data_IF_776350662679
#
_entry.id   IF_776350662679
#
_cell.length_a   1.000
_cell.length_b   1.000
_cell.length_c   1.000
_cell.angle_alpha   90.00
_cell.angle_beta   90.00
_cell.angle_gamma   90.00
#
_symmetry.space_group_name_H-M   'P 1'
#
loop_
_entity.id
_entity.type
_entity.pdbx_description
1 polymer ?
#
# COMPACT_ATOMS: atom_id res chain seq x y z
N UNK A 1 17.46 -22.84 -12.96
CA UNK A 1 18.59 -22.51 -12.56
C UNK A 1 17.86 -21.54 -11.52
N UNK A 2 17.79 -21.13 -10.41
CA UNK A 2 17.24 -20.40 -9.71
C UNK A 2 18.00 -19.22 -9.75
N UNK A 3 17.63 -18.06 -9.58
CA UNK A 3 18.11 -16.66 -10.27
C UNK A 3 18.40 -16.68 -8.36
N UNK A 4 19.85 -15.86 -8.25
CA UNK A 4 20.12 -15.59 -6.84
C UNK A 4 19.95 -14.47 -6.43
N UNK A 5 18.26 -13.92 -7.04
CA UNK A 5 17.77 -12.97 -6.66
C UNK A 5 16.39 -13.27 -6.61
N UNK A 6 15.66 -14.76 -6.16
CA UNK A 6 14.84 -15.14 -5.82
C UNK A 6 14.72 -15.11 -4.22
N UNK A 7 13.75 -14.48 -3.49
CA UNK A 7 13.85 -14.60 -2.11
C UNK A 7 12.04 -14.65 -1.85
N UNK A 8 11.81 -15.32 -0.74
CA UNK A 8 10.25 -15.14 -0.54
C UNK A 8 10.46 -15.09 1.79
N UNK A 9 9.74 -14.02 1.91
CA UNK A 9 9.76 -14.02 3.01
C UNK A 9 7.84 -14.23 3.64
N UNK A 10 7.54 -14.67 4.84
CA UNK A 10 6.33 -14.52 5.35
C UNK A 10 5.89 -13.73 6.17
N UNK A 11 5.04 -12.60 5.79
CA UNK A 11 4.23 -11.48 6.24
C UNK A 11 3.61 -11.80 7.17
N UNK A 12 3.75 -11.37 8.83
CA UNK A 12 3.01 -11.38 9.88
C UNK A 12 1.69 -10.98 9.93
N UNK A 13 0.07 -11.36 10.34
CA UNK A 13 -0.70 -10.68 10.53
C UNK A 13 -0.69 -10.28 12.19
N UNK A 14 -1.75 -9.71 12.10
CA UNK A 14 -1.95 -9.08 13.27
C UNK A 14 -3.70 -9.44 13.75
N UNK A 15 -4.08 -9.46 14.55
CA UNK A 15 -5.47 -9.87 14.66
C UNK A 15 -6.12 -8.29 15.25
N UNK A 16 -6.70 -8.35 13.71
CA UNK A 16 -7.58 -7.22 14.17
C UNK A 16 -7.13 -5.83 12.82
N UNK A 17 -6.05 -5.90 12.51
CA UNK A 17 -5.12 -5.74 11.53
C UNK A 17 -4.63 -6.55 10.89
N UNK A 18 -5.00 -5.99 9.45
CA UNK A 18 -4.57 -6.82 8.18
C UNK A 18 -3.50 -6.48 7.20
N UNK A 19 -2.62 -5.51 7.83
CA UNK A 19 -1.79 -4.28 7.48
C UNK A 19 -0.69 -5.91 7.22
N UNK A 20 0.22 -5.93 5.57
CA UNK A 20 0.88 -6.71 6.04
C UNK A 20 2.35 -6.62 6.64
N UNK A 21 2.83 -7.29 7.46
CA UNK A 21 4.27 -6.31 8.15
C UNK A 21 5.66 -7.59 7.72
N UNK A 22 6.72 -7.14 7.24
CA UNK A 22 7.51 -7.92 6.82
C UNK A 22 8.86 -7.88 7.85
N UNK A 23 9.18 -8.93 8.88
CA UNK A 23 10.11 -9.27 9.94
C UNK A 23 11.41 -8.80 9.30
N UNK A 24 12.02 -8.05 9.64
CA UNK A 24 13.84 -7.01 9.18
C UNK A 24 14.86 -7.63 10.02
N UNK A 25 15.65 -7.98 9.86
CA UNK A 25 17.15 -7.99 10.74
C UNK A 25 17.78 -6.87 10.61
N UNK A 26 18.56 -6.12 11.66
CA UNK A 26 19.39 -5.45 11.74
C UNK A 26 20.24 -5.35 12.62
N UNK A 27 21.81 -4.81 12.97
CA UNK A 27 22.57 -4.77 13.61
C UNK A 27 22.85 -3.50 13.51
N UNK A 28 22.91 -3.24 15.46
CA UNK A 28 23.30 -2.32 16.08
C UNK A 28 24.79 -1.84 16.48
N UNK A 29 25.18 -0.77 16.60
CA UNK A 29 26.27 -0.05 16.95
C UNK A 29 27.24 -1.23 17.85
N UNK A 30 26.78 -1.91 18.66
CA UNK A 30 27.52 -3.00 19.28
C UNK A 30 27.92 -4.66 18.45
N UNK A 31 27.24 -4.27 17.29
CA UNK A 31 27.24 -5.63 16.37
C UNK A 31 26.48 -6.42 16.87
N UNK A 32 25.39 -6.49 17.58
CA UNK A 32 24.07 -7.33 17.99
C UNK A 32 23.40 -7.41 16.90
N UNK A 33 22.60 -8.70 16.44
CA UNK A 33 21.79 -8.70 15.29
C UNK A 33 20.44 -8.50 16.58
N UNK A 34 19.43 -8.14 15.58
CA UNK A 34 18.09 -7.08 15.94
C UNK A 34 17.37 -7.75 15.28
N UNK A 35 15.85 -8.34 15.62
CA UNK A 35 14.80 -8.32 14.74
C UNK A 35 13.43 -7.42 14.56
N UNK A 36 13.35 -6.27 13.89
CA UNK A 36 11.77 -5.33 14.02
C UNK A 36 10.44 -6.13 13.05
N UNK A 37 9.73 -5.18 12.99
CA UNK A 37 9.05 -5.12 11.42
C UNK A 37 8.85 -3.83 11.17
N UNK A 38 8.47 -4.03 9.98
CA UNK A 38 8.21 -3.06 8.71
C UNK A 38 6.50 -3.02 8.12
N UNK A 39 6.07 -2.28 7.78
CA UNK A 39 4.91 -2.42 7.52
C UNK A 39 5.11 -2.79 6.18
N UNK A 40 4.18 -3.47 5.06
CA UNK A 40 4.85 -3.25 4.04
C UNK A 40 3.48 -2.80 3.63
N UNK A 41 3.88 -1.50 2.32
CA UNK A 41 3.16 -0.16 2.29
C UNK A 41 3.11 0.06 0.76
N UNK A 42 1.97 -0.18 -0.44
CA UNK A 42 1.97 -0.40 -1.71
C UNK A 42 1.58 1.46 -2.17
N UNK A 43 1.03 2.45 -0.72
CA UNK A 43 0.90 3.33 -1.32
C UNK A 43 2.03 4.34 -0.46
N UNK A 44 3.01 3.70 0.20
CA UNK A 44 4.21 4.55 0.48
C UNK A 44 4.62 4.81 -0.76
N UNK A 45 5.35 6.18 -1.21
CA UNK A 45 6.09 5.95 -2.18
C UNK A 45 7.51 5.71 -1.41
N UNK A 46 8.41 6.00 -0.48
CA UNK A 46 9.48 5.57 -0.37
C UNK A 46 9.68 5.20 1.02
N UNK A 47 10.29 4.44 1.29
CA UNK A 47 10.62 3.86 2.91
C UNK A 47 11.01 4.39 4.23
N UNK A 48 10.44 4.34 5.03
CA UNK A 48 10.50 5.23 6.32
C UNK A 48 10.85 4.59 7.31
N UNK A 49 11.79 5.25 8.18
CA UNK A 49 11.90 4.83 9.83
C UNK A 49 10.85 5.66 10.49
N UNK A 50 10.68 5.04 11.40
CA UNK A 50 9.99 5.93 12.81
C UNK A 50 10.86 6.40 13.17
N UNK A 51 11.70 8.02 13.38
CA UNK A 51 13.01 8.27 14.43
C UNK A 51 13.06 7.86 15.26
N UNK A 52 11.95 7.97 16.07
CA UNK A 52 12.01 8.02 17.65
C UNK A 52 12.48 6.46 18.04
N UNK A 53 11.37 5.40 17.20
CA UNK A 53 11.32 4.09 17.56
C UNK A 53 12.68 3.38 17.01
N UNK A 54 12.70 3.86 16.35
CA UNK A 54 14.51 3.55 15.35
C UNK A 54 15.68 4.01 16.77
N UNK A 55 15.30 4.42 17.13
CA UNK A 55 16.75 5.05 17.94
C UNK A 55 16.65 4.66 19.42
N UNK A 56 15.21 4.33 19.63
CA UNK A 56 14.62 3.65 20.57
C UNK A 56 15.66 2.33 20.64
N UNK A 57 15.11 1.72 19.83
CA UNK A 57 15.91 -0.07 19.74
C UNK A 57 17.15 0.03 18.84
N UNK A 58 17.74 0.71 18.78
CA UNK A 58 19.51 0.76 18.74
C UNK A 58 19.73 0.48 17.05
N UNK A 59 18.61 1.02 16.24
CA UNK A 59 18.56 0.94 14.65
C UNK A 59 19.50 2.10 14.41
N UNK A 60 21.16 1.74 13.29
CA UNK A 60 21.64 2.59 12.67
C UNK A 60 21.81 2.83 11.41
N UNK A 61 22.16 4.00 11.34
CA UNK A 61 21.67 4.69 9.83
C UNK A 61 23.00 5.50 9.44
N UNK A 62 23.23 5.88 7.91
CA UNK A 62 24.05 6.49 7.73
C UNK A 62 23.20 7.80 6.85
N UNK A 63 23.42 8.96 7.57
CA UNK A 63 22.78 10.18 7.64
C UNK A 63 23.04 10.58 6.19
N UNK A 64 22.28 11.28 5.21
CA UNK A 64 22.39 11.83 3.97
C UNK A 64 21.85 13.33 3.83
N UNK A 65 22.73 14.19 3.20
CA UNK A 65 22.25 15.67 3.09
C UNK A 65 20.90 15.53 2.29
N UNK A 66 20.05 16.48 2.65
CA UNK A 66 18.82 17.14 2.32
C UNK A 66 17.61 16.16 2.95
N UNK A 67 15.96 17.15 3.14
CA UNK A 67 15.18 16.43 3.19
C UNK A 67 14.36 16.48 2.26
N UNK A 68 13.19 15.62 2.50
CA UNK A 68 11.82 15.06 1.53
C UNK A 68 10.90 15.56 2.52
N UNK A 69 9.79 16.15 1.93
CA UNK A 69 8.66 15.92 2.17
C UNK A 69 7.41 14.76 1.58
N UNK A 70 7.29 14.13 2.72
CA UNK A 70 5.94 13.30 2.48
C UNK A 70 4.41 13.71 2.74
N UNK A 71 3.80 13.01 2.28
CA UNK A 71 2.62 13.34 2.39
C UNK A 71 1.97 12.27 3.03
N UNK A 72 0.60 12.49 4.11
CA UNK A 72 -0.41 11.26 4.45
C UNK A 72 -1.30 10.97 4.14
N UNK A 73 -2.49 10.17 4.59
CA UNK A 73 -3.71 10.30 4.71
C UNK A 73 -4.70 11.49 4.95
N UNK A 74 -3.93 12.39 5.80
CA UNK A 74 -4.37 13.71 6.33
C UNK A 74 -4.19 14.82 5.22
N UNK A 75 -3.63 14.77 4.20
CA UNK A 75 -3.69 15.92 3.05
C UNK A 75 -2.63 16.55 3.73
N UNK A 76 -1.67 16.30 5.44
CA UNK A 76 -0.91 17.29 5.45
C UNK A 76 0.68 16.29 5.20
N UNK A 77 1.61 17.26 4.92
CA UNK A 77 3.02 17.67 4.32
C UNK A 77 4.14 17.13 5.44
N UNK A 78 4.75 16.14 5.89
CA UNK A 78 5.62 15.98 7.07
C UNK A 78 7.29 15.88 5.90
N UNK A 79 7.85 17.00 6.96
CA UNK A 79 9.46 17.39 6.56
C UNK A 79 9.76 16.20 7.10
N UNK A 80 10.75 14.95 6.04
CA UNK A 80 11.76 14.35 6.94
C UNK A 80 13.57 14.54 6.03
N UNK A 81 14.18 13.76 7.47
CA UNK A 81 15.80 13.77 6.94
C UNK A 81 15.87 12.27 5.99
N UNK A 82 16.75 12.37 5.16
CA UNK A 82 17.39 11.16 4.48
C UNK A 82 18.50 10.66 5.40
N UNK A 83 18.46 9.30 4.82
CA UNK A 83 19.48 8.36 5.49
C UNK A 83 19.35 7.23 4.52
N UNK A 84 20.78 6.24 5.01
CA UNK A 84 21.13 4.69 4.22
C UNK A 84 20.77 3.55 5.20
N UNK A 85 19.72 2.96 5.35
CA UNK A 85 19.82 1.98 6.43
C UNK A 85 19.73 0.46 5.56
N UNK A 86 20.73 -0.45 6.82
CA UNK A 86 21.17 -1.63 6.23
C UNK A 86 20.50 -2.58 7.23
N UNK A 87 19.83 -3.69 6.38
CA UNK A 87 18.62 -4.74 7.32
C UNK A 87 18.99 -5.58 5.80
N UNK A 88 18.43 -6.87 6.61
CA UNK A 88 18.10 -8.06 5.97
C UNK A 88 16.77 -8.33 5.89
N UNK A 89 15.66 -8.58 5.18
CA UNK A 89 14.56 -9.42 5.06
C UNK A 89 14.97 -10.68 4.15
N UNK A 90 14.76 -12.13 4.96
CA UNK A 90 14.80 -13.28 4.71
C UNK A 90 15.90 -13.76 4.35
N UNK A 91 16.60 -14.08 3.12
CA UNK A 91 18.05 -14.15 3.10
C UNK A 91 18.92 -13.09 2.54
N UNK A 92 18.00 -11.95 2.19
CA UNK A 92 19.09 -10.84 1.20
C UNK A 92 19.15 -9.29 2.32
N UNK A 93 20.23 -9.29 1.88
CA UNK A 93 20.63 -7.58 2.47
C UNK A 93 20.18 -7.28 1.83
N UNK A 94 20.03 -5.64 2.34
CA UNK A 94 19.93 -4.47 1.91
C UNK A 94 20.38 -3.40 2.36
N UNK A 95 20.56 -2.31 1.51
CA UNK A 95 21.36 -0.95 1.58
C UNK A 95 20.58 0.23 1.27
N UNK A 96 19.18 0.44 1.74
CA UNK A 96 18.73 1.24 1.04
C UNK A 96 18.37 3.31 1.58
N UNK A 97 17.63 3.58 0.67
CA UNK A 97 17.63 4.66 1.02
C UNK A 97 15.55 5.07 2.22
N UNK A 98 16.14 5.81 2.96
CA UNK A 98 15.08 6.10 3.76
C UNK A 98 14.25 7.58 4.49
N UNK A 99 13.27 7.24 4.48
CA UNK A 99 13.04 8.85 5.20
C UNK A 99 13.37 8.74 6.68
N UNK A 100 13.50 9.31 7.41
CA UNK A 100 13.56 9.41 9.13
C UNK A 100 12.44 10.92 8.99
N UNK A 101 11.42 10.28 9.68
CA UNK A 101 10.42 10.62 9.97
C UNK A 101 10.42 11.25 11.91
N UNK A 102 11.22 11.94 11.83
CA UNK A 102 11.10 12.62 13.64
C UNK A 102 9.63 12.55 13.81
N UNK A 103 9.76 11.76 15.77
CA UNK A 103 8.94 11.57 16.64
C UNK A 103 7.84 10.26 16.37
N UNK A 104 7.02 9.97 16.31
CA UNK A 104 5.77 8.95 16.16
C UNK A 104 5.12 9.04 15.59
N UNK A 105 4.27 7.99 15.22
CA UNK A 105 3.21 7.66 14.22
C UNK A 105 1.98 6.93 14.81
N UNK A 106 1.09 7.36 14.60
CA UNK A 106 -0.37 6.52 15.14
C UNK A 106 -0.36 4.90 14.73
N UNK A 107 0.77 4.10 14.62
CA UNK A 107 0.10 2.80 14.66
C UNK A 107 0.97 1.78 15.42
N UNK A 108 0.88 0.84 16.04
CA UNK A 108 1.24 -0.22 17.62
C UNK A 108 2.48 -0.14 16.86
N UNK A 109 3.14 -0.05 18.07
CA UNK A 109 4.56 0.46 18.79
C UNK A 109 5.65 -0.78 18.38
N UNK A 110 4.55 -2.01 18.92
CA UNK A 110 5.24 -3.53 18.44
C UNK A 110 4.06 -4.52 18.45
N UNK A 111 4.01 -5.35 17.63
CA UNK A 111 3.41 -6.87 17.37
C UNK A 111 4.29 -7.76 18.20
N UNK A 112 3.47 -8.34 19.29
CA UNK A 112 4.08 -9.79 19.79
C UNK A 112 5.59 -9.51 20.27
N UNK A 113 5.90 -8.75 21.04
CA UNK A 113 7.06 -8.03 21.52
C UNK A 113 8.24 -7.48 20.37
N UNK A 114 7.93 -7.73 19.43
CA UNK A 114 8.43 -7.18 17.91
C UNK A 114 8.20 -5.98 17.83
N UNK A 115 9.29 -4.66 17.80
CA UNK A 115 9.01 -3.47 17.80
C UNK A 115 8.60 -3.07 16.09
N UNK A 116 7.94 -2.02 15.99
CA UNK A 116 7.42 -1.49 14.84
C UNK A 116 8.28 -0.55 14.58
N UNK A 117 9.47 -0.21 13.42
CA UNK A 117 10.68 0.47 13.46
C UNK A 117 9.85 1.36 11.88
N UNK A 118 9.39 1.04 10.78
CA UNK A 118 9.53 1.72 10.13
C UNK A 118 8.40 1.17 9.31
N UNK A 119 8.38 1.60 7.58
CA UNK A 119 7.50 1.06 6.55
C UNK A 119 8.58 1.24 5.34
N UNK A 120 8.14 -0.18 4.49
CA UNK A 120 8.89 -0.51 3.05
C UNK A 120 8.18 -0.25 2.37
N UNK A 121 8.39 0.83 0.86
CA UNK A 121 7.27 1.59 -0.16
C UNK A 121 7.39 0.61 -0.72
N UNK A 122 6.77 1.22 -2.04
CA UNK A 122 6.09 0.78 -3.85
C UNK A 122 7.98 1.21 -4.41
N UNK A 123 8.23 2.09 -4.30
CA UNK A 123 9.68 2.35 -5.01
C UNK A 123 10.55 0.82 -4.77
N UNK A 124 10.62 0.69 -3.25
CA UNK A 124 11.18 -0.43 -3.09
C UNK A 124 11.15 -1.76 -3.79
N UNK A 125 9.49 -1.73 -3.13
CA UNK A 125 8.66 -3.02 -4.13
C UNK A 125 8.86 -3.17 -5.95
N UNK A 126 8.63 -1.89 -6.34
CA UNK A 126 9.08 -1.82 -7.91
C UNK A 126 10.44 -2.13 -8.08
N UNK A 127 11.35 -1.55 -7.67
CA UNK A 127 13.34 -1.83 -7.85
C UNK A 127 13.15 -3.09 -7.58
N UNK A 128 12.67 -3.73 -6.70
CA UNK A 128 13.25 -5.25 -6.38
C UNK A 128 12.17 -6.27 -7.05
N UNK A 129 11.64 -5.74 -8.02
CA UNK A 129 10.06 -6.44 -8.78
C UNK A 129 9.46 -7.62 -8.10
N UNK A 130 8.70 -6.91 -6.94
CA UNK A 130 8.35 -7.28 -5.51
C UNK A 130 6.88 -8.02 -5.82
N UNK A 131 6.10 -9.19 -5.40
CA UNK A 131 4.77 -9.12 -5.11
C UNK A 131 4.15 -9.32 -3.67
N UNK A 132 3.14 -8.57 -3.17
CA UNK A 132 2.21 -8.96 -1.84
C UNK A 132 1.01 -9.87 -2.39
N UNK A 133 1.26 -11.43 -1.89
CA UNK A 133 0.39 -12.37 -2.20
C UNK A 133 -0.46 -12.34 -0.92
N UNK A 134 -1.18 -11.83 -0.69
CA UNK A 134 -2.31 -11.95 -0.22
C UNK A 134 -3.25 -13.40 -0.09
N UNK A 135 -2.86 -14.31 -1.25
CA UNK A 135 -3.61 -15.56 -0.87
C UNK A 135 -2.64 -16.74 0.40
N UNK A 136 -1.15 -16.51 -0.05
CA UNK A 136 -0.31 -17.08 0.83
C UNK A 136 0.13 -16.32 2.04
N UNK A 137 0.01 -14.91 1.75
CA UNK A 137 0.63 -14.05 3.08
C UNK A 137 1.82 -13.78 2.73
N UNK A 138 2.65 -13.44 1.64
CA UNK A 138 4.15 -13.57 1.28
C UNK A 138 4.59 -12.45 0.80
N UNK A 139 5.89 -11.74 1.08
CA UNK A 139 6.27 -10.68 0.29
C UNK A 139 7.39 -12.04 -0.10
N UNK A 140 7.46 -11.93 -1.54
CA UNK A 140 8.29 -12.40 -2.67
C UNK A 140 8.74 -11.63 -4.04
N UNK A 141 10.11 -12.15 -4.50
CA UNK A 141 10.25 -11.86 -6.01
C UNK A 141 9.31 -12.43 -6.95
N UNK A 142 8.88 -11.03 -7.90
CA UNK A 142 7.87 -11.84 -8.54
C UNK A 142 8.57 -12.84 -9.70
N UNK A 143 8.36 -14.12 -9.89
CA UNK A 143 8.62 -15.20 -10.83
C UNK A 143 7.66 -15.14 -11.61
N UNK A 144 6.72 -14.40 -11.88
CA UNK A 144 5.57 -14.18 -13.22
C UNK A 144 6.17 -13.88 -13.79
N UNK A 145 6.40 -13.91 -15.43
CA UNK A 145 6.81 -13.43 -16.51
C UNK A 145 5.44 -12.62 -17.26
N UNK A 146 5.83 -11.36 -17.56
CA UNK A 146 4.11 -10.82 -18.21
C UNK A 146 3.52 -11.52 -19.65
N UNK A 147 4.43 -12.60 -19.85
CA UNK A 147 3.83 -13.65 -21.07
C UNK A 147 3.20 -14.53 -20.66
N UNK A 148 3.29 -15.06 -18.96
CA UNK A 148 2.87 -15.97 -18.58
C UNK A 148 1.74 -16.00 -17.67
N UNK A 149 1.78 -14.97 -17.47
CA UNK A 149 0.09 -14.32 -16.77
C UNK A 149 -0.72 -14.12 -17.77
N UNK A 150 -1.95 -14.86 -17.97
CA UNK A 150 -2.85 -14.76 -18.58
C UNK A 150 -4.06 -14.68 -18.33
N UNK A 151 -4.62 -13.32 -18.82
CA UNK A 151 -6.27 -13.01 -18.07
C UNK A 151 -7.07 -13.85 -17.51
N UNK A 152 -6.92 -14.86 -18.82
CA UNK A 152 -7.99 -16.34 -18.68
C UNK A 152 -8.19 -16.94 -17.88
N UNK A 153 -6.48 -16.90 -16.69
CA UNK A 153 -6.40 -17.55 -15.53
C UNK A 153 -6.65 -16.64 -14.58
N UNK A 154 -7.27 -15.40 -14.82
CA UNK A 154 -7.52 -14.59 -13.05
C UNK A 154 -9.11 -14.44 -13.46
N UNK A 155 -9.47 -14.71 -12.08
CA UNK A 155 -10.97 -14.20 -11.49
C UNK A 155 -11.31 -12.07 -11.79
N UNK A 156 -10.26 -11.56 -11.32
CA UNK A 156 -9.80 -9.84 -11.57
C UNK A 156 -8.12 -9.93 -12.07
N UNK A 157 -8.19 -9.13 -13.19
CA UNK A 157 -7.09 -8.76 -13.54
C UNK A 157 -7.06 -6.79 -14.07
N UNK A 158 -6.34 -6.39 -13.49
CA UNK A 158 -5.64 -4.91 -13.69
C UNK A 158 -4.73 -4.86 -13.78
N UNK A 159 -4.08 -3.51 -14.72
CA UNK A 159 -2.99 -2.83 -14.97
C UNK A 159 -2.27 -2.22 -13.72
N UNK A 160 -1.56 -2.26 -13.09
CA UNK A 160 -1.15 -1.24 -11.89
C UNK A 160 -0.18 -0.28 -12.73
N UNK A 161 0.53 -0.55 -13.72
CA UNK A 161 1.28 0.66 -14.67
C UNK A 161 0.78 1.93 -15.25
N UNK A 162 -0.97 1.89 -15.12
CA UNK A 162 -1.26 3.23 -15.53
C UNK A 162 -1.40 4.27 -14.13
N UNK A 163 -1.36 3.53 -12.88
CA UNK A 163 -1.08 4.29 -11.53
C UNK A 163 -0.02 4.45 -11.43
N UNK A 164 1.19 3.74 -11.31
CA UNK A 164 2.49 3.81 -11.21
C UNK A 164 2.76 4.50 -12.35
N UNK A 165 2.74 5.25 -13.31
CA UNK A 165 2.89 5.98 -14.74
C UNK A 165 3.03 7.36 -13.89
N UNK A 166 1.21 7.87 -13.48
CA UNK A 166 0.50 8.76 -13.65
C UNK A 166 0.67 9.20 -11.93
N UNK A 167 0.39 8.25 -11.45
CA UNK A 167 0.29 9.11 -9.38
C UNK A 167 1.54 8.75 -9.22
N UNK A 168 2.51 7.50 -9.63
CA UNK A 168 3.40 6.99 -8.46
C UNK A 168 2.92 5.92 -7.58
N UNK A 169 1.22 5.48 -7.82
CA UNK A 169 1.43 4.82 -7.02
C UNK A 169 0.19 3.69 -7.29
N UNK A 170 -0.27 2.51 -6.99
CA UNK A 170 -0.86 1.52 -7.39
C UNK A 170 -2.77 2.07 -7.35
N UNK A 171 -2.91 2.23 -8.25
CA UNK A 171 -4.14 2.44 -8.50
C UNK A 171 -5.01 1.35 -9.13
N UNK A 172 -6.81 1.55 -8.48
CA UNK A 172 -7.91 0.86 -9.51
C UNK A 172 -8.62 1.56 -9.90
N UNK A 173 -9.91 0.84 -10.57
CA UNK A 173 -10.85 2.00 -11.85
C UNK A 173 -12.05 1.38 -10.65
N UNK A 174 -13.19 1.78 -10.38
CA UNK A 174 -14.18 1.71 -9.71
C UNK A 174 -15.30 1.92 -10.92
N UNK A 175 -16.01 1.40 -10.89
CA UNK A 175 -17.43 1.73 -11.96
C UNK A 175 -18.60 2.06 -11.03
N UNK A 176 -18.92 3.33 -11.24
CA UNK A 176 -20.10 3.27 -10.65
C UNK A 176 -21.38 4.49 -11.18
N UNK A 177 -22.50 3.74 -11.21
CA UNK A 177 -23.11 4.70 -12.45
C UNK A 177 -23.06 4.71 -13.84
N UNK A 178 -22.31 4.08 -14.47
CA UNK A 178 -21.28 4.53 -15.93
C UNK A 178 -20.29 5.00 -15.41
N UNK A 179 -20.08 5.25 -14.40
CA UNK A 179 -18.40 6.55 -14.27
C UNK A 179 -17.58 5.64 -13.58
N UNK A 180 -16.09 5.83 -14.44
CA UNK A 180 -15.21 5.33 -13.21
C UNK A 180 -14.78 6.08 -12.54
N UNK A 181 -13.97 5.94 -11.62
CA UNK A 181 -13.48 6.67 -10.80
C UNK A 181 -11.82 5.88 -10.03
N UNK A 182 -11.04 6.70 -9.70
CA UNK A 182 -10.12 6.37 -9.57
C UNK A 182 -9.97 5.96 -7.89
N UNK A 183 -9.34 4.78 -6.95
CA UNK A 183 -8.58 4.23 -5.71
C UNK A 183 -7.72 4.09 -5.86
N UNK A 184 -6.97 4.01 -4.53
CA UNK A 184 -5.54 3.23 -4.34
C UNK A 184 -6.19 1.79 -3.95
N UNK A 185 -5.08 1.06 -4.13
CA UNK A 185 -5.13 -0.36 -3.62
C UNK A 185 -3.80 0.15 -2.78
N UNK A 186 -4.08 0.32 -1.77
CA UNK A 186 -3.27 0.31 -0.03
C UNK A 186 -2.69 -0.72 0.62
N UNK A 187 -1.55 -1.41 0.43
CA UNK A 187 -1.81 -2.41 1.36
C UNK A 187 -1.25 -2.12 3.01
N UNK A 188 -1.20 -1.24 2.79
CA UNK A 188 -0.68 -0.03 4.69
C UNK A 188 -1.45 0.49 5.47
N UNK A 189 -3.25 0.39 4.69
CA UNK A 189 -4.41 0.48 5.37
C UNK A 189 -5.27 -0.62 5.89
N UNK A 190 -5.52 -0.32 7.18
CA UNK A 190 -6.43 -1.29 7.54
C UNK A 190 -7.50 -1.28 7.70
N UNK A 191 -8.16 -0.45 6.82
CA UNK A 191 -9.99 -0.12 6.18
C UNK A 191 -9.82 0.61 5.05
N UNK A 192 -11.10 -0.13 3.69
CA UNK A 192 -11.30 0.99 2.81
C UNK A 192 -11.50 2.17 3.30
N UNK A 193 -10.96 3.29 2.43
CA UNK A 193 -11.68 4.44 2.48
C UNK A 193 -12.47 5.15 1.38
N UNK A 194 -13.43 6.31 1.33
CA UNK A 194 -14.02 6.70 0.41
C UNK A 194 -14.84 8.13 0.58
N UNK A 195 -14.07 8.89 -0.16
CA UNK A 195 -14.32 10.43 -0.26
C UNK A 195 -15.87 10.74 0.07
N UNK A 196 -16.75 11.45 1.27
CA UNK A 196 -17.56 11.48 1.07
C UNK A 196 -18.26 12.51 -0.01
N UNK A 197 -17.90 13.44 -0.28
CA UNK A 197 -18.28 14.27 -1.35
C UNK A 197 -18.59 13.20 -2.74
N UNK A 198 -18.24 12.29 -3.05
CA UNK A 198 -18.11 11.19 -4.20
C UNK A 198 -19.09 10.64 -3.77
N UNK A 199 -19.87 10.15 -2.82
CA UNK A 199 -20.79 9.69 -1.91
C UNK A 199 -22.35 10.48 -2.39
N UNK A 200 -22.00 11.76 -1.72
CA UNK A 200 -22.95 13.02 -2.33
C UNK A 200 -22.97 13.38 -3.52
N UNK A 201 -22.14 13.38 -4.48
CA UNK A 201 -22.25 13.47 -5.91
C UNK A 201 -22.94 11.90 -6.61
N UNK A 202 -23.63 11.24 -5.88
CA UNK A 202 -24.64 10.28 -6.63
C UNK A 202 -23.39 9.31 -7.16
N UNK A 203 -22.36 8.88 -6.49
CA UNK A 203 -21.55 8.30 -7.50
C UNK A 203 -21.36 6.55 -6.89
N UNK A 204 -21.96 6.78 -5.68
CA UNK A 204 -21.76 4.99 -4.50
C UNK A 204 -23.17 5.05 -3.90
N UNK A 205 -23.85 4.03 -4.68
CA UNK A 205 -24.93 3.34 -3.45
C UNK A 205 -24.19 2.95 -1.87
N UNK A 206 -24.53 3.90 -1.30
CA UNK A 206 -23.85 3.43 0.69
C UNK A 206 -25.02 3.41 1.21
N UNK A 207 -24.73 2.77 2.26
CA UNK A 207 -26.14 2.83 3.64
C UNK A 207 -24.73 3.46 4.57
N UNK A 208 -25.35 4.93 5.25
CA UNK A 208 -24.29 5.02 6.76
C UNK A 208 -24.38 4.05 7.85
N UNK A 209 -23.48 3.40 8.42
CA UNK A 209 -24.48 2.55 9.52
C UNK A 209 -23.83 3.37 11.00
N UNK A 210 -23.99 4.78 11.18
CA UNK A 210 -23.88 5.47 12.27
C UNK A 210 -22.81 5.64 13.58
N UNK A 211 -21.75 4.55 12.94
CA UNK A 211 -20.56 4.43 14.04
C UNK A 211 -19.94 5.55 13.13
N UNK A 212 -18.79 6.15 14.36
CA UNK A 212 -18.12 7.03 14.39
C UNK A 212 -16.56 6.75 14.65
N UNK A 213 -15.17 7.18 14.05
CA UNK A 213 -14.23 6.30 13.94
C UNK A 213 -12.80 7.29 13.78
N UNK A 214 -12.00 6.65 14.17
CA UNK A 214 -10.50 8.14 13.68
C UNK A 214 -9.62 6.96 13.00
N UNK A 215 -9.28 7.84 11.57
CA UNK A 215 -8.51 6.75 10.79
C UNK A 215 -6.91 7.12 10.89
N UNK A 216 -5.67 6.99 11.21
CA UNK A 216 -4.47 7.70 11.13
C UNK A 216 -3.61 7.37 10.13
N UNK A 217 -3.11 8.20 9.82
CA UNK A 217 -2.06 8.24 8.85
C UNK A 217 -0.55 8.69 9.43
N UNK A 218 0.60 8.91 8.71
CA UNK A 218 1.87 9.70 8.95
C UNK A 218 1.56 10.70 9.52
N UNK A 219 0.68 11.85 9.01
CA UNK A 219 0.18 13.30 8.97
C UNK A 219 -0.30 13.69 10.05
N UNK A 220 -0.92 12.28 11.03
CA UNK A 220 -1.99 12.53 11.61
C UNK A 220 -3.74 11.79 11.76
N UNK A 221 -4.57 12.03 12.41
CA UNK A 221 -5.82 11.37 12.51
C UNK A 221 -7.13 12.14 11.82
N UNK A 222 -7.91 11.59 11.42
CA UNK A 222 -9.41 12.05 10.74
C UNK A 222 -10.39 11.57 11.36
N UNK A 223 -11.48 12.03 11.93
CA UNK A 223 -12.62 11.46 11.99
C UNK A 223 -13.29 10.41 10.69
N UNK A 224 -13.95 9.83 10.89
CA UNK A 224 -14.77 9.20 10.04
C UNK A 224 -15.89 8.46 10.49
N UNK A 225 -16.88 8.36 9.05
CA UNK A 225 -17.98 7.26 9.98
C UNK A 225 -17.90 5.95 9.05
N UNK A 226 -18.65 4.83 9.51
CA UNK A 226 -18.79 3.62 8.70
C UNK A 226 -19.88 3.75 7.60
N UNK A 227 -19.62 3.05 6.25
CA UNK A 227 -20.61 3.15 5.31
C UNK A 227 -20.34 1.78 5.19
N UNK A 228 -22.01 0.98 4.55
CA UNK A 228 -21.46 0.01 3.46
C UNK A 228 -21.67 0.26 2.16
N UNK A 229 -20.80 -0.10 1.18
CA UNK A 229 -20.87 0.69 -0.06
C UNK A 229 -21.23 -0.47 -1.07
N UNK A 230 -21.54 -0.63 -1.73
CA UNK A 230 -21.66 -1.22 -2.89
C UNK A 230 -21.14 -0.26 -4.52
N UNK A 231 -19.99 -1.22 -4.89
CA UNK A 231 -19.31 -0.89 -5.93
C UNK A 231 -19.13 -1.85 -7.07
N UNK A 232 -18.11 -1.59 -7.87
CA UNK A 232 -17.68 -2.29 -9.23
C UNK A 232 -16.48 -2.28 -9.75
N UNK A 233 -15.84 -3.19 -9.32
CA UNK A 233 -14.20 -3.11 -9.83
C UNK A 233 -14.51 -3.63 -11.17
N UNK A 234 -13.57 -2.79 -11.89
CA UNK A 234 -13.14 -2.93 -13.56
C UNK A 234 -12.16 -3.80 -13.36
N UNK A 235 -12.29 -5.40 -14.27
CA UNK A 235 -11.18 -6.17 -14.45
C UNK A 235 -11.22 -6.12 -15.93
N UNK A 236 -10.13 -6.42 -16.74
CA UNK A 236 -9.58 -6.86 -18.09
C UNK A 236 -9.96 -7.92 -18.09
N UNK A 237 -10.72 -7.99 -19.57
CA UNK A 237 -10.80 -9.74 -19.83
C UNK A 237 -9.83 -9.68 -20.87
N UNK A 238 -9.98 -10.84 -21.82
CA UNK A 238 -9.36 -11.08 -22.92
C UNK A 238 -9.68 -9.89 -24.20
N UNK A 239 -10.95 -9.96 -24.10
CA UNK A 239 -11.65 -8.73 -25.68
C UNK A 239 -11.98 -7.16 -24.93
N UNK A 240 -12.01 -7.29 -23.45
CA UNK A 240 -12.57 -5.38 -23.33
C UNK A 240 -12.33 -5.60 -21.60
N UNK A 241 -13.21 -4.77 -21.00
CA UNK A 241 -13.08 -4.73 -19.53
C UNK A 241 -14.72 -5.53 -19.12
N UNK A 242 -14.73 -5.96 -18.06
CA UNK A 242 -15.70 -6.17 -17.08
C UNK A 242 -16.20 -5.36 -15.98
N UNK A 243 -16.91 -6.41 -14.84
CA UNK A 243 -17.04 -5.38 -13.92
C UNK A 243 -17.20 -6.21 -12.95
N UNK A 244 -16.62 -6.42 -11.75
CA UNK A 244 -16.96 -7.52 -10.54
C UNK A 244 -17.68 -6.61 -9.31
N UNK A 245 -18.41 -7.11 -9.31
CA UNK A 245 -19.25 -6.33 -8.23
C UNK A 245 -18.80 -6.86 -6.69
N UNK A 246 -19.02 -5.79 -5.83
CA UNK A 246 -18.83 -5.94 -4.32
C UNK A 246 -19.39 -5.19 -3.40
N UNK A 247 -19.79 -6.22 -2.22
CA UNK A 247 -19.99 -4.61 -1.42
C UNK A 247 -19.62 -4.77 0.33
N UNK A 248 -18.66 -4.36 0.55
CA UNK A 248 -17.61 -3.97 1.48
C UNK A 248 -18.54 -2.65 2.77
N UNK A 249 -17.75 -2.72 3.72
CA UNK A 249 -16.89 -1.29 4.86
C UNK A 249 -16.34 -0.27 4.24
N UNK A 250 -16.53 0.57 4.10
CA UNK A 250 -15.49 1.69 3.79
C UNK A 250 -15.74 3.09 5.06
N UNK A 251 -14.79 3.54 5.59
CA UNK A 251 -14.54 4.65 6.21
C UNK A 251 -14.70 5.64 5.39
N UNK A 252 -15.96 6.77 5.56
CA UNK A 252 -15.84 7.93 4.98
C UNK A 252 -14.97 9.05 5.47
N UNK A 253 -14.47 9.51 4.59
CA UNK A 253 -13.51 10.49 4.62
C UNK A 253 -14.23 11.69 4.46
N UNK A 254 -13.93 13.09 4.69
CA UNK A 254 -14.31 14.07 4.53
C UNK A 254 -14.06 14.87 2.84
N UNK A 255 -12.45 14.32 2.90
CA UNK A 255 -11.70 14.47 1.90
C UNK A 255 -11.42 13.90 1.01
N UNK A 256 -11.25 14.27 -0.38
CA UNK A 256 -10.34 13.09 -1.27
C UNK A 256 -8.88 13.09 -1.02
N UNK A 257 -8.60 11.35 -0.93
CA UNK A 257 -7.10 11.04 -0.89
C UNK A 257 -6.31 11.64 -1.51
N UNK A 258 -6.64 12.15 -3.10
CA UNK A 258 -5.83 13.32 -3.50
C UNK A 258 -6.43 13.76 -4.61
N UNK A 259 -6.65 15.58 -4.46
CA UNK A 259 -7.54 16.29 -5.09
C UNK A 259 -6.49 16.73 -6.23
N UNK A 260 -7.75 17.04 -7.37
CA UNK A 260 -6.64 17.69 -8.56
C UNK A 260 -5.75 18.27 -8.65
N UNK A 261 -6.20 18.98 -7.62
CA UNK A 261 -4.95 19.99 -7.48
C UNK A 261 -3.72 20.08 -7.31
N UNK A 262 -3.72 18.78 -5.58
CA UNK A 262 -2.35 17.68 -5.55
C UNK A 262 -1.90 16.75 -6.41
N UNK A 263 -3.11 16.27 -7.34
CA UNK A 263 -2.83 15.18 -8.38
C UNK A 263 -1.94 15.93 -9.39
N UNK A 264 -0.56 15.75 -9.78
CA UNK A 264 -0.03 16.59 -10.44
C UNK A 264 -0.28 16.17 -12.05
N UNK A 265 -0.06 17.15 -12.92
CA UNK A 265 -0.45 16.84 -14.37
C UNK A 265 0.02 15.29 -14.54
N UNK A 266 0.03 14.46 -15.55
CA UNK A 266 0.72 13.68 -16.22
C UNK A 266 2.24 14.25 -17.11
N UNK A 267 2.87 13.71 -17.49
CA UNK A 267 3.96 14.00 -18.57
C UNK A 267 3.83 14.73 -19.75
N UNK A 268 2.07 14.71 -20.65
CA UNK A 268 1.73 15.53 -21.24
C UNK A 268 1.06 16.93 -20.77
N UNK A 269 1.13 17.34 -19.33
CA UNK A 269 0.33 18.14 -19.07
C UNK A 269 -1.24 17.85 -18.65
N UNK A 270 -1.56 16.99 -18.83
CA UNK A 270 -3.58 16.47 -18.98
C UNK A 270 -3.32 16.07 -17.22
N UNK A 271 -4.23 17.35 -16.80
CA UNK A 271 -4.80 17.09 -14.98
C UNK A 271 -5.15 15.87 -14.94
N UNK A 272 -4.94 15.05 -14.13
CA UNK A 272 -5.20 14.02 -13.28
C UNK A 272 -6.51 13.49 -12.79
N UNK A 273 -7.39 12.56 -13.05
CA UNK A 273 -8.33 12.71 -11.69
C UNK A 273 -8.15 12.29 -10.43
N UNK A 274 -9.24 12.88 -9.73
CA UNK A 274 -8.89 13.14 -7.82
C UNK A 274 -8.98 11.69 -7.73
N UNK A 275 -8.40 10.74 -6.42
CA UNK A 275 -8.44 10.20 -6.18
C UNK A 275 -9.27 9.97 -4.88
N UNK A 276 -9.91 8.90 -5.16
CA UNK A 276 -11.64 9.25 -4.50
C UNK A 276 -11.58 8.55 -3.05
N UNK A 277 -10.48 7.15 -3.23
CA UNK A 277 -10.92 5.93 -2.08
C UNK A 277 -9.70 5.58 -2.12
N UNK A 278 -9.87 4.59 -1.14
CA UNK A 278 -8.70 3.15 -1.39
C UNK A 278 -9.53 2.22 -1.26
N UNK A 279 -8.59 1.14 -1.69
CA UNK A 279 -8.98 -0.48 -0.99
C UNK A 279 -7.96 -0.63 0.07
N UNK A 280 -8.39 -1.12 0.70
CA UNK A 280 -7.20 -2.05 1.88
C UNK A 280 -6.84 -3.03 1.90
N UNK A 281 -6.28 -3.33 2.51
CA UNK A 281 -5.32 -4.81 2.94
C UNK A 281 -7.00 -5.72 3.61
N UNK A 282 -7.39 -5.48 4.52
CA UNK A 282 -8.49 -6.29 4.63
C UNK A 282 -9.81 -6.88 3.75
N UNK A 283 -9.92 -6.19 2.84
CA UNK A 283 -10.12 -6.33 1.40
C UNK A 283 -9.44 -7.76 0.56
N UNK A 284 -8.33 -6.95 0.47
CA UNK A 284 -7.25 -7.97 -0.50
C UNK A 284 -7.15 -8.80 -0.36
N UNK A 285 -7.05 -9.08 1.29
CA UNK A 285 -6.82 -10.45 2.09
C UNK A 285 -8.22 -11.62 1.89
N UNK A 286 -9.04 -10.97 1.49
CA UNK A 286 -10.63 -10.97 1.56
C UNK A 286 -10.50 -11.67 0.18
N UNK A 287 -10.44 -10.78 -0.50
CA UNK A 287 -10.67 -11.17 -1.86
C UNK A 287 -9.04 -12.49 -2.57
N UNK A 288 -8.38 -12.33 -1.85
CA UNK A 288 -6.69 -13.31 -2.07
C UNK A 288 -6.20 -12.45 -3.30
N UNK A 289 -6.10 -11.21 -3.41
CA UNK A 289 -4.96 -10.11 -4.44
C UNK A 289 -3.70 -10.63 -4.17
N UNK A 290 -2.90 -10.84 -5.45
CA UNK A 290 -1.47 -10.32 -5.32
C UNK A 290 -1.49 -9.25 -5.91
N UNK A 291 -0.38 -8.42 -5.28
CA UNK A 291 -0.12 -7.35 -6.24
C UNK A 291 1.16 -7.46 -6.15
N UNK A 292 2.17 -7.40 -7.64
CA UNK A 292 2.69 -7.80 -8.39
C UNK A 292 3.27 -6.39 -9.38
N UNK A 293 4.28 -5.54 -8.11
CA UNK A 293 4.97 -4.94 -8.38
C UNK A 293 6.18 -5.25 -10.01
N UNK A 294 6.74 -6.66 -9.68
CA UNK A 294 7.37 -6.91 -11.12
C UNK A 294 6.75 -7.20 -12.44
N UNK A 295 5.76 -7.63 -12.42
CA UNK A 295 4.79 -7.20 -13.71
C UNK A 295 3.65 -6.14 -14.12
N UNK A 296 3.24 -6.13 -12.82
CA UNK A 296 2.78 -4.26 -12.98
C UNK A 296 1.56 -4.93 -12.52
N UNK A 297 0.88 -5.77 -12.38
CA UNK A 297 -0.46 -6.04 -11.93
C UNK A 297 -1.12 -6.12 -10.84
N UNK A 298 -2.27 -5.85 -10.95
CA UNK A 298 -3.51 -6.58 -9.78
C UNK A 298 -3.98 -7.86 -10.18
N UNK A 299 -3.91 -8.63 -9.49
CA UNK A 299 -4.88 -10.15 -10.11
C UNK A 299 -5.02 -10.81 -8.88
N UNK A 300 -6.12 -11.90 -9.25
CA UNK A 300 -6.36 -12.82 -8.80
C UNK A 300 -6.40 -14.21 -9.39
N UNK A 301 -6.12 -15.33 -8.61
CA UNK A 301 -5.73 -16.58 -9.97
C UNK A 301 -7.05 -17.24 -9.58
N UNK A 302 -7.75 -17.99 -10.45
CA UNK A 302 -8.22 -18.79 -10.23
C UNK A 302 -7.68 -19.90 -9.84
N UNK A 303 -8.69 -20.69 -8.69
CA UNK A 303 -7.94 -21.58 -7.57
C UNK A 303 -8.28 -23.05 -8.58
N UNK A 304 -9.39 -22.71 -9.38
CA UNK A 304 -9.64 -23.84 -10.44
C UNK A 304 -9.15 -24.25 -11.10
N UNK A 305 -8.10 -23.35 -12.04
CA UNK A 305 -6.93 -23.78 -12.86
C UNK A 305 -5.92 -24.90 -12.67
#
# INVERSE_FOLDING_TARGET
>A
MKNETDFMVQLMRVKGDLAPFAKVEYVDQDAKTHSALMVVDSCSCHNILIGARAEQHGVVWQAEEGTMNIGGAGNEMVTTRLAKFHFTLGSKQFHEPFCIKDGDIDIPSEIGGTPIIGILGNLFMQQYRLAIDYNDYTLHTSNVSPENLRISDCDFFFPMEIGLERYGLPVLAIRQNGTDVVVLADSGATSNIIASQTIKDGGFDCQILGTTDTIAGIAGGTEVKDAMVKFCLLTLTEDDTDVVHHEDIFKVSQHYLMTPEQGKCDKDGVQLPPVVGLIGSPFMAKEKWVLDFGVKYIYKKNLTA
#
